data_IF_763487899781
#
_entry.id   IF_763487899781
#
_cell.length_a   1.000
_cell.length_b   1.000
_cell.length_c   1.000
_cell.angle_alpha   90.00
_cell.angle_beta   90.00
_cell.angle_gamma   90.00
#
_symmetry.space_group_name_H-M   'P 1'
#
loop_
_entity.id
_entity.type
_entity.pdbx_description
1 polymer ?
#
# COMPACT_ATOMS: atom_id res chain seq x y z
N UNK A 1 -15.61 -13.48 -5.63
CA UNK A 1 -15.04 -13.03 -4.29
C UNK A 1 -15.11 -14.61 -3.49
N UNK A 2 -13.73 -14.96 -2.94
CA UNK A 2 -13.96 -16.73 -2.45
C UNK A 2 -14.30 -15.68 -0.89
N UNK A 3 -14.63 -16.80 -0.37
CA UNK A 3 -15.16 -16.95 1.01
C UNK A 3 -14.08 -17.04 2.15
N UNK A 4 -13.17 -16.25 2.98
CA UNK A 4 -12.29 -16.23 4.21
C UNK A 4 -12.90 -15.98 5.54
N UNK A 5 -12.41 -16.59 5.89
CA UNK A 5 -12.13 -16.65 7.88
C UNK A 5 -11.89 -15.32 8.17
N UNK A 6 -11.32 -14.68 7.62
CA UNK A 6 -10.46 -13.15 8.06
C UNK A 6 -11.31 -11.97 6.70
N UNK A 7 -10.06 -10.68 7.44
CA UNK A 7 -10.53 -10.29 6.44
C UNK A 7 -10.37 -10.55 4.67
N UNK A 8 -10.89 -9.80 3.63
CA UNK A 8 -10.27 -10.30 2.57
C UNK A 8 -8.75 -9.82 1.42
N UNK A 9 -8.79 -10.70 0.59
CA UNK A 9 -7.53 -10.38 -0.26
C UNK A 9 -7.92 -10.26 -1.32
N UNK A 10 -6.69 -9.34 -1.96
CA UNK A 10 -7.33 -8.27 -3.03
C UNK A 10 -6.09 -9.32 -4.12
N UNK A 11 -6.83 -9.79 -4.89
CA UNK A 11 -5.16 -10.22 -5.83
C UNK A 11 -5.47 -9.73 -7.60
N UNK A 12 -4.39 -9.48 -7.81
CA UNK A 12 -4.69 -8.20 -9.46
C UNK A 12 -3.54 -9.28 -9.94
N UNK A 13 -3.71 -9.48 -11.56
CA UNK A 13 -2.88 -9.62 -12.21
C UNK A 13 -2.77 -8.97 -13.96
N UNK A 14 -1.39 -8.61 -13.98
CA UNK A 14 -1.35 -7.99 -15.25
C UNK A 14 -0.20 -8.92 -16.07
N UNK A 15 -1.09 -9.80 -17.08
CA UNK A 15 -0.22 -10.80 -17.77
C UNK A 15 0.45 -10.01 -19.61
N UNK A 16 -0.04 -8.97 -19.66
CA UNK A 16 0.01 -8.03 -20.75
C UNK A 16 1.60 -8.35 -21.12
N UNK A 17 2.65 -7.85 -19.95
CA UNK A 17 4.03 -7.51 -20.17
C UNK A 17 4.66 -8.80 -20.70
N UNK A 18 6.23 -8.84 -21.06
CA UNK A 18 7.00 -10.06 -21.75
C UNK A 18 8.09 -10.31 -20.47
N UNK A 19 8.59 -11.43 -20.48
CA UNK A 19 10.06 -11.65 -19.63
C UNK A 19 9.40 -11.91 -18.42
N UNK A 20 10.26 -11.49 -17.36
CA UNK A 20 10.01 -11.88 -15.78
C UNK A 20 8.67 -11.99 -15.37
N UNK A 21 8.30 -12.48 -14.48
CA UNK A 21 6.70 -12.01 -13.39
C UNK A 21 7.13 -12.27 -12.01
N UNK A 22 6.71 -10.62 -11.76
CA UNK A 22 7.06 -10.69 -10.38
C UNK A 22 5.65 -10.15 -9.74
N UNK A 23 5.78 -10.60 -8.36
CA UNK A 23 4.76 -10.68 -7.14
C UNK A 23 4.93 -9.40 -6.39
N UNK A 24 4.09 -8.58 -6.30
CA UNK A 24 4.27 -7.23 -4.97
C UNK A 24 2.81 -7.69 -4.33
N UNK A 25 3.96 -8.06 -2.46
CA UNK A 25 2.80 -8.12 -1.90
C UNK A 25 2.73 -6.80 -0.74
N UNK A 26 1.99 -6.76 -0.19
CA UNK A 26 1.37 -5.45 0.65
C UNK A 26 0.19 -5.87 0.96
N UNK A 27 0.21 -5.24 2.40
CA UNK A 27 -1.29 -4.80 3.60
C UNK A 27 -2.40 -3.75 3.85
N UNK A 28 -3.02 -4.04 4.01
CA UNK A 28 -3.78 -2.96 3.93
C UNK A 28 -4.37 -2.75 5.50
N UNK A 29 -4.29 -3.44 6.32
CA UNK A 29 -4.63 -3.55 7.65
C UNK A 29 -3.15 -2.70 8.33
N UNK A 30 -3.29 -2.25 9.43
CA UNK A 30 -2.64 -1.10 10.24
C UNK A 30 -2.86 -1.81 11.51
N UNK A 31 -1.94 -1.57 12.72
CA UNK A 31 -1.37 -1.16 14.05
C UNK A 31 -2.84 -0.44 14.70
N UNK A 32 -2.99 -0.56 15.61
CA UNK A 32 -3.54 0.06 16.31
C UNK A 32 -3.05 1.47 16.81
N UNK A 33 -3.50 2.37 16.59
CA UNK A 33 -3.55 3.80 17.33
C UNK A 33 -2.95 4.03 18.98
N UNK A 34 -3.31 3.37 19.77
CA UNK A 34 -3.12 3.91 20.96
C UNK A 34 -1.71 3.66 21.40
N UNK A 35 -1.48 4.70 22.70
CA UNK A 35 -2.24 5.87 23.14
C UNK A 35 -2.54 6.83 22.63
N UNK A 36 -3.96 7.30 22.29
CA UNK A 36 -3.92 8.55 21.35
C UNK A 36 -3.28 9.93 22.22
N UNK A 37 -3.13 9.62 23.11
CA UNK A 37 -2.95 10.89 23.78
C UNK A 37 -1.38 11.41 23.50
N UNK A 38 -0.50 10.55 22.63
CA UNK A 38 0.54 10.77 21.98
C UNK A 38 0.80 11.36 20.36
N UNK A 39 -0.46 11.50 19.82
CA UNK A 39 -0.77 12.01 18.66
C UNK A 39 -0.80 13.42 18.90
N UNK A 40 -0.05 14.21 18.07
CA UNK A 40 -0.62 15.84 17.63
C UNK A 40 -1.91 16.11 17.17
N UNK A 41 -2.28 15.02 16.28
CA UNK A 41 -3.37 15.01 15.22
C UNK A 41 -4.18 13.79 15.26
N UNK A 42 -5.04 13.56 14.67
CA UNK A 42 -5.82 12.23 14.72
C UNK A 42 -4.92 11.68 13.78
N UNK A 43 -4.77 10.62 14.17
CA UNK A 43 -4.07 9.28 13.20
C UNK A 43 -4.28 9.01 12.27
N UNK A 44 -5.87 9.06 11.95
CA UNK A 44 -6.41 8.94 10.45
C UNK A 44 -6.90 9.95 9.26
N UNK A 45 -6.58 11.15 10.10
CA UNK A 45 -6.39 12.68 9.63
C UNK A 45 -4.87 12.88 8.68
N UNK A 46 -4.33 12.42 7.77
CA UNK A 46 -3.06 12.25 7.48
C UNK A 46 -2.58 14.08 6.31
N UNK A 47 -1.35 14.34 7.33
CA UNK A 47 -0.95 15.44 7.04
C UNK A 47 0.53 15.51 6.50
N UNK A 48 0.70 16.88 5.23
CA UNK A 48 1.99 16.72 4.98
C UNK A 48 2.62 17.82 6.16
N UNK A 49 3.55 17.51 6.59
CA UNK A 49 4.30 18.12 8.37
C UNK A 49 5.47 18.40 7.65
N UNK A 50 6.54 19.83 8.36
CA UNK A 50 8.09 20.06 8.14
C UNK A 50 8.00 19.94 9.36
N UNK A 51 9.21 19.03 9.40
CA UNK A 51 9.61 19.07 10.44
C UNK A 51 11.24 18.96 10.96
N UNK A 52 12.26 19.00 11.71
CA UNK A 52 13.81 19.65 11.65
C UNK A 52 14.70 18.44 10.48
N UNK A 53 13.77 17.45 10.07
CA UNK A 53 14.44 16.62 9.36
C UNK A 53 13.87 16.44 8.12
N UNK A 54 12.71 17.48 7.65
CA UNK A 54 12.40 17.41 6.20
C UNK A 54 10.77 17.55 6.39
N UNK A 55 10.39 17.23 4.72
CA UNK A 55 9.07 17.65 4.98
C UNK A 55 8.63 15.83 4.93
N UNK A 56 7.96 15.43 5.93
CA UNK A 56 7.09 13.99 6.08
C UNK A 56 5.59 14.13 5.96
N UNK A 57 4.72 12.69 5.46
CA UNK A 57 3.25 12.72 5.64
C UNK A 57 3.54 11.67 6.88
N UNK A 58 2.27 12.53 7.85
CA UNK A 58 2.23 11.79 9.37
C UNK A 58 0.45 11.30 8.84
N UNK A 59 0.72 9.78 9.51
CA UNK A 59 -0.82 9.08 9.87
C UNK A 59 -0.42 8.01 9.95
N UNK A 60 -1.27 7.03 10.42
CA UNK A 60 -1.40 5.99 10.56
C UNK A 60 -1.75 5.23 9.20
N UNK A 61 -0.85 4.28 9.46
CA UNK A 61 -0.71 3.58 7.91
C UNK A 61 0.38 4.43 6.69
N UNK A 62 0.66 5.37 6.86
CA UNK A 62 1.39 6.22 6.01
C UNK A 62 2.70 5.76 5.45
N UNK A 63 3.48 5.00 6.55
CA UNK A 63 4.97 4.23 6.27
C UNK A 63 4.54 3.09 6.05
N UNK A 64 3.61 2.43 7.10
CA UNK A 64 3.49 0.36 7.27
C UNK A 64 1.92 0.76 6.99
N UNK A 65 0.94 -0.07 6.03
CA UNK A 65 1.68 -0.53 4.45
C UNK A 65 1.42 0.01 3.68
N UNK A 66 0.47 1.37 3.88
CA UNK A 66 -0.45 1.81 3.04
C UNK A 66 -0.06 2.79 2.04
N UNK A 67 1.07 3.67 2.56
CA UNK A 67 1.67 4.41 1.25
C UNK A 67 2.91 3.77 0.56
N UNK A 68 3.61 2.41 0.76
CA UNK A 68 4.38 1.66 0.26
C UNK A 68 3.35 0.99 -1.01
N UNK A 69 2.18 0.20 -0.46
CA UNK A 69 1.41 0.19 -1.27
C UNK A 69 0.86 0.61 -2.83
N UNK A 70 0.43 1.75 -1.97
CA UNK A 70 -0.06 2.94 -3.38
C UNK A 70 1.16 2.90 -4.38
N UNK A 71 2.53 3.40 -3.46
CA UNK A 71 3.39 3.66 -4.47
C UNK A 71 3.77 2.94 -5.40
N UNK A 72 3.57 1.30 -5.33
CA UNK A 72 3.60 0.44 -6.12
C UNK A 72 2.18 0.56 -7.61
N UNK A 73 1.16 0.65 -6.83
CA UNK A 73 0.25 0.76 -7.82
C UNK A 73 0.24 2.54 -8.79
N UNK A 74 0.88 3.32 -8.19
CA UNK A 74 0.82 4.36 -8.92
C UNK A 74 1.92 4.62 -9.61
N UNK A 75 3.40 3.74 -9.34
CA UNK A 75 4.17 3.50 -10.36
C UNK A 75 3.48 2.38 -11.75
N UNK A 76 3.06 1.59 -11.12
CA UNK A 76 2.30 0.68 -12.56
C UNK A 76 1.33 1.80 -13.46
N UNK A 77 0.09 2.37 -12.51
CA UNK A 77 -0.48 3.30 -13.34
C UNK A 77 -0.05 4.30 -13.98
N UNK A 78 1.08 5.01 -13.99
CA UNK A 78 2.26 6.45 -13.68
C UNK A 78 2.58 5.65 -15.57
N UNK A 79 3.31 4.19 -15.60
CA UNK A 79 3.76 3.74 -16.85
C UNK A 79 3.29 3.22 -17.30
N UNK A 80 2.17 2.74 -17.06
CA UNK A 80 1.30 2.66 -17.72
C UNK A 80 0.05 3.86 -19.00
N UNK A 81 -0.19 5.11 -18.36
CA UNK A 81 0.09 6.07 -18.68
C UNK A 81 0.70 6.57 -20.01
N UNK A 82 2.04 6.40 -19.71
CA UNK A 82 3.19 6.66 -20.74
C UNK A 82 3.52 6.29 -21.90
N UNK A 83 3.92 4.46 -21.51
CA UNK A 83 3.80 3.48 -22.14
C UNK A 83 2.88 2.62 -22.79
N UNK A 84 1.69 1.99 -22.72
CA UNK A 84 0.60 1.92 -23.02
C UNK A 84 0.07 0.55 -22.04
N UNK A 85 1.41 -0.28 -21.83
CA UNK A 85 1.11 -1.23 -20.94
C UNK A 85 2.40 -1.58 -20.17
N UNK A 86 2.61 -2.67 -19.21
CA UNK A 86 3.63 -2.73 -18.14
C UNK A 86 4.75 -3.99 -18.98
N UNK A 87 5.61 -3.11 -18.32
CA UNK A 87 7.13 -3.75 -19.66
C UNK A 87 6.99 -5.64 -19.46
N UNK A 88 6.92 -5.56 -17.88
CA UNK A 88 6.81 -7.29 -17.46
C UNK A 88 5.48 -8.17 -16.65
N UNK A 89 5.53 -8.89 -16.61
CA UNK A 89 4.24 -9.89 -15.87
C UNK A 89 3.83 -9.20 -14.41
N UNK A 90 2.73 -8.85 -13.99
CA UNK A 90 3.12 -8.20 -12.73
C UNK A 90 1.94 -9.31 -12.03
N UNK A 91 1.90 -9.38 -10.50
CA UNK A 91 0.76 -9.73 -9.23
C UNK A 91 0.68 -8.82 -8.44
N UNK A 92 -0.49 -8.30 -7.97
CA UNK A 92 -0.48 -7.74 -6.73
C UNK A 92 -1.27 -8.93 -5.99
N UNK A 93 -0.79 -8.80 -4.67
CA UNK A 93 -1.63 -9.49 -3.48
C UNK A 93 -1.54 -8.71 -2.20
N UNK A 94 -2.69 -8.31 -1.88
CA UNK A 94 -2.76 -7.11 -0.26
C UNK A 94 -3.82 -7.79 0.35
N UNK A 95 -3.14 -8.35 2.20
CA UNK A 95 -3.88 -9.00 2.59
C UNK A 95 -4.61 -8.16 3.82
N UNK A 96 -5.71 -8.56 5.01
CA UNK A 96 -5.59 -7.59 6.00
C UNK A 96 -5.38 -8.30 6.93
N UNK A 97 -4.91 -8.47 7.40
CA UNK A 97 -4.42 -9.22 8.48
C UNK A 97 -2.89 -9.99 9.18
N UNK A 98 -1.87 -8.65 8.66
CA UNK A 98 -0.55 -9.06 8.67
C UNK A 98 -0.07 -8.30 10.02
N UNK A 99 -0.84 -7.26 10.66
CA UNK A 99 -0.95 -7.08 11.89
C UNK A 99 -0.90 -7.42 13.01
N UNK A 100 -2.21 -8.49 12.25
CA UNK A 100 -2.42 -9.66 13.49
C UNK A 100 -2.18 -11.23 13.53
N UNK A 101 -1.38 -11.54 12.55
CA UNK A 101 -0.97 -12.70 12.71
C UNK A 101 -0.97 -13.91 13.71
#
# INVERSE_FOLDING_TARGET
>A
KHPTTGHPMVAAHDATGNGLHVLFYGHYDVQPVDPLSLWNRDPFDPAVEQTPHGRVIRGRGAADDKGQLLTFVEACRAWKAVHGSLPIKVSMFFEGEEESG
#
